data_IF_527140511172
#
_entry.id   IF_527140511172
#
_cell.length_a   1.000
_cell.length_b   1.000
_cell.length_c   1.000
_cell.angle_alpha   90.00
_cell.angle_beta   90.00
_cell.angle_gamma   90.00
#
_symmetry.space_group_name_H-M   'P 1'
#
loop_
_entity.id
_entity.type
_entity.pdbx_description
1 polymer ?
#
# COMPACT_ATOMS: atom_id res chain seq x y z
N UNK A 1 -23.31 -16.40 -14.53
CA UNK A 1 -22.64 -15.10 -15.44
C UNK A 1 -22.40 -13.71 -14.44
N UNK A 2 -21.26 -13.97 -13.40
CA UNK A 2 -21.39 -13.09 -12.08
C UNK A 2 -20.83 -12.02 -12.48
N UNK A 3 -21.22 -10.77 -12.79
CA UNK A 3 -20.57 -9.50 -12.75
C UNK A 3 -20.17 -8.92 -11.71
N UNK A 4 -19.61 -9.09 -11.04
CA UNK A 4 -18.46 -8.62 -9.76
C UNK A 4 -18.08 -7.06 -9.90
N UNK A 5 -18.40 -5.74 -10.04
CA UNK A 5 -17.92 -5.08 -10.48
C UNK A 5 -17.93 -4.23 -8.97
N UNK A 6 -16.69 -4.63 -8.35
CA UNK A 6 -16.19 -4.29 -6.74
C UNK A 6 -15.44 -2.53 -7.32
N UNK A 7 -16.25 -1.46 -7.70
CA UNK A 7 -16.15 -0.29 -7.65
C UNK A 7 -15.48 -0.11 -6.18
N UNK A 8 -13.92 0.61 -6.35
CA UNK A 8 -13.11 1.26 -5.67
C UNK A 8 -13.49 2.71 -5.87
N UNK A 9 -14.05 3.47 -4.99
CA UNK A 9 -14.92 5.10 -5.11
C UNK A 9 -13.12 5.67 -5.28
N UNK A 10 -13.01 6.54 -6.31
CA UNK A 10 -11.89 7.20 -6.65
C UNK A 10 -12.18 8.65 -5.96
N UNK A 11 -11.70 8.38 -4.97
CA UNK A 11 -12.20 9.83 -3.90
C UNK A 11 -10.75 11.07 -4.12
N UNK A 12 -10.79 11.57 -5.47
CA UNK A 12 -9.96 12.49 -5.64
C UNK A 12 -9.11 12.15 -7.29
N UNK A 13 -8.34 12.99 -7.35
CA UNK A 13 -7.36 12.98 -8.43
C UNK A 13 -5.97 12.74 -7.92
N UNK A 14 -5.89 13.12 -6.29
CA UNK A 14 -4.66 12.93 -6.01
C UNK A 14 -4.81 12.02 -3.98
N UNK A 15 -5.92 11.05 -3.99
CA UNK A 15 -6.36 10.38 -2.89
C UNK A 15 -6.97 9.50 -3.49
N UNK A 16 -6.34 8.08 -2.72
CA UNK A 16 -7.61 6.44 -3.01
C UNK A 16 -8.03 5.85 -1.99
N UNK A 17 -8.61 4.96 -1.90
CA UNK A 17 -8.90 4.31 -0.71
C UNK A 17 -8.63 2.56 -1.43
N UNK A 18 -7.79 2.53 -1.32
CA UNK A 18 -7.47 1.05 -1.57
C UNK A 18 -8.18 0.34 -0.79
N UNK A 19 -8.76 -0.92 -1.55
CA UNK A 19 -8.91 -2.16 -0.38
C UNK A 19 -8.68 -3.68 -1.34
N UNK A 20 -7.66 -4.30 -0.37
CA UNK A 20 -7.31 -6.20 -0.92
C UNK A 20 -7.28 -6.88 -0.20
N UNK A 21 -8.55 -7.29 -0.66
CA UNK A 21 -8.77 -8.76 0.03
C UNK A 21 -7.51 -9.88 0.18
N UNK A 22 -7.30 -10.59 1.03
CA UNK A 22 -6.18 -11.78 1.02
C UNK A 22 -6.89 -13.07 1.45
N UNK A 23 -7.43 -13.99 0.80
CA UNK A 23 -8.05 -15.09 0.64
C UNK A 23 -7.25 -15.95 1.44
N UNK A 24 -7.33 -16.98 2.34
CA UNK A 24 -6.70 -17.91 3.09
C UNK A 24 -5.18 -17.34 4.17
N UNK A 25 -5.35 -16.04 4.59
CA UNK A 25 -4.18 -15.37 4.72
C UNK A 25 -3.69 -15.91 5.81
N UNK A 26 -4.43 -16.54 6.96
CA UNK A 26 -4.13 -17.52 7.67
C UNK A 26 -2.95 -18.65 7.42
N UNK A 27 -3.22 -19.37 6.39
CA UNK A 27 -2.51 -20.52 5.99
C UNK A 27 -1.26 -20.34 4.96
N UNK A 28 -1.04 -19.07 4.43
CA UNK A 28 -0.22 -18.22 3.62
C UNK A 28 0.80 -18.79 3.78
N UNK A 29 1.85 -19.81 3.02
CA UNK A 29 3.16 -19.76 2.78
C UNK A 29 4.24 -18.45 2.56
N UNK A 30 3.61 -17.46 1.61
CA UNK A 30 4.52 -16.08 0.96
C UNK A 30 5.06 -15.61 2.08
N UNK A 31 6.58 -15.08 1.90
CA UNK A 31 7.06 -14.45 2.57
C UNK A 31 6.64 -12.95 2.88
N UNK A 32 6.27 -12.45 1.25
CA UNK A 32 5.76 -11.11 1.33
C UNK A 32 4.70 -11.04 0.35
N UNK A 33 3.65 -10.41 0.28
CA UNK A 33 2.78 -10.43 -0.99
C UNK A 33 2.54 -8.75 -1.18
N UNK A 34 1.96 -8.48 -2.53
CA UNK A 34 1.56 -7.10 -2.92
C UNK A 34 0.13 -6.83 -3.34
N UNK A 35 -0.27 -6.43 -3.30
CA UNK A 35 -1.45 -5.61 -4.24
C UNK A 35 -1.64 -5.29 -5.08
N UNK A 36 -2.27 -5.04 -5.66
CA UNK A 36 -2.73 -4.74 -7.16
C UNK A 36 -2.21 -2.97 -7.71
N UNK A 37 -1.88 -2.52 -8.19
CA UNK A 37 -1.11 -0.72 -8.49
C UNK A 37 -2.56 -0.31 -8.30
N UNK A 38 -2.30 1.49 -8.17
CA UNK A 38 -3.51 2.03 -7.92
C UNK A 38 -2.63 3.05 -7.90
N UNK A 39 -3.14 3.73 -9.05
CA UNK A 39 -2.63 4.94 -9.57
C UNK A 39 -3.17 6.21 -8.76
N UNK A 40 -2.53 7.27 -8.00
CA UNK A 40 -2.93 8.13 -7.19
C UNK A 40 -1.90 9.41 -7.51
N UNK A 41 -2.62 10.59 -7.55
CA UNK A 41 -1.46 12.14 -7.97
C UNK A 41 -0.88 11.65 -9.09
N UNK A 42 -0.94 10.90 -9.86
CA UNK A 42 -0.06 10.07 -11.45
C UNK A 42 1.00 9.36 -10.64
N UNK A 43 1.08 8.71 -9.25
CA UNK A 43 1.71 7.86 -8.78
C UNK A 43 1.59 6.58 -8.46
N UNK A 44 2.43 5.18 -9.20
CA UNK A 44 2.03 3.80 -8.67
C UNK A 44 2.12 3.69 -7.30
N UNK A 45 0.79 3.50 -7.04
CA UNK A 45 0.62 3.11 -4.94
C UNK A 45 0.34 1.69 -5.27
N UNK A 46 0.92 0.54 -4.07
CA UNK A 46 0.01 -0.75 -3.50
C UNK A 46 0.62 -0.73 -2.41
N UNK A 47 -0.30 -1.83 -1.85
CA UNK A 47 0.25 -2.49 -0.42
C UNK A 47 1.49 -3.53 -0.42
N UNK A 48 2.41 -3.28 0.60
CA UNK A 48 3.41 -4.56 0.51
C UNK A 48 2.75 -4.96 1.87
N UNK A 49 2.62 -6.62 2.18
CA UNK A 49 2.38 -6.89 3.50
C UNK A 49 3.13 -8.18 3.65
N UNK A 50 4.17 -8.45 5.10
CA UNK A 50 4.37 -9.65 5.06
C UNK A 50 3.60 -10.34 5.95
N UNK A 51 2.99 -11.77 5.76
CA UNK A 51 1.89 -11.68 6.26
C UNK A 51 2.46 -12.60 8.13
N UNK A 52 3.85 -12.80 8.18
CA UNK A 52 4.48 -13.56 9.18
C UNK A 52 5.52 -12.14 9.97
N UNK A 53 5.18 -11.55 9.07
CA UNK A 53 6.52 -10.04 9.84
C UNK A 53 7.35 -10.16 8.73
N UNK A 54 8.38 -8.69 9.07
CA UNK A 54 9.52 -8.78 8.48
C UNK A 54 10.53 -9.23 9.03
N UNK A 55 11.91 -8.88 8.87
CA UNK A 55 12.67 -9.20 9.80
C UNK A 55 12.78 -8.21 10.84
N UNK A 56 12.22 -7.39 11.31
CA UNK A 56 12.68 -6.68 12.46
C UNK A 56 11.19 -6.44 13.16
N UNK A 57 10.18 -7.73 12.83
CA UNK A 57 8.99 -7.72 13.37
C UNK A 57 9.42 -8.26 14.44
N UNK A 58 8.47 -8.18 15.72
CA UNK A 58 8.07 -9.27 16.70
C UNK A 58 6.82 -10.41 16.35
N UNK A 59 8.03 -11.30 17.17
CA UNK A 59 7.25 -12.87 16.98
C UNK A 59 5.45 -12.81 16.57
N UNK A 60 4.88 -13.09 15.83
CA UNK A 60 3.55 -13.10 15.61
C UNK A 60 2.83 -11.83 14.82
N UNK A 61 3.88 -11.03 14.72
CA UNK A 61 3.09 -9.73 13.95
C UNK A 61 3.04 -9.85 12.41
N UNK A 62 1.91 -9.30 12.25
CA UNK A 62 2.31 -8.73 10.42
C UNK A 62 2.87 -7.56 10.12
N UNK A 63 3.61 -7.28 9.15
CA UNK A 63 4.17 -6.06 8.82
C UNK A 63 3.25 -5.66 7.49
N UNK A 64 3.33 -4.26 8.02
CA UNK A 64 2.21 -3.54 6.75
C UNK A 64 2.65 -2.33 6.18
N UNK A 65 3.10 -2.28 4.56
CA UNK A 65 3.65 -0.77 4.51
C UNK A 65 3.03 -0.34 3.32
N UNK A 66 3.01 0.63 3.02
CA UNK A 66 2.54 1.32 2.01
C UNK A 66 3.81 1.48 1.03
N UNK A 67 3.58 1.14 -0.81
CA UNK A 67 4.77 1.19 -1.13
C UNK A 67 4.03 2.16 -2.69
N UNK A 68 5.35 3.54 -2.78
CA UNK A 68 4.94 4.33 -3.60
C UNK A 68 6.01 4.17 -4.62
N UNK A 69 6.02 3.58 -6.16
CA UNK A 69 7.19 4.19 -7.27
C UNK A 69 7.04 5.29 -7.84
N UNK A 70 7.50 5.19 -9.18
CA UNK A 70 8.17 6.62 -9.78
C UNK A 70 6.51 6.51 -10.36
N UNK A 71 6.41 7.76 -11.14
CA UNK A 71 5.30 8.64 -11.68
C UNK A 71 4.71 7.45 -13.29
N UNK A 72 3.67 7.41 -13.42
CA UNK A 72 2.63 6.62 -13.99
C UNK A 72 3.04 6.84 -15.79
N UNK A 73 3.16 5.92 -16.50
CA UNK A 73 3.66 6.25 -17.84
C UNK A 73 2.42 7.29 -18.53
N UNK A 74 1.32 7.65 -18.00
CA UNK A 74 0.36 8.81 -18.35
C UNK A 74 1.01 10.02 -17.42
N UNK A 75 1.99 10.18 -16.92
CA UNK A 75 1.85 11.27 -15.83
C UNK A 75 2.46 12.48 -17.24
N UNK A 76 2.42 13.69 -16.35
CA UNK A 76 2.91 14.97 -17.23
C UNK A 76 4.36 14.86 -17.48
N UNK A 77 5.30 15.63 -18.34
CA UNK A 77 6.42 15.50 -18.93
C UNK A 77 7.74 15.78 -17.81
N UNK A 78 7.03 16.62 -16.89
CA UNK A 78 7.60 16.69 -15.84
C UNK A 78 8.30 15.64 -14.84
N UNK A 79 7.11 14.31 -14.67
CA UNK A 79 7.01 13.46 -13.78
C UNK A 79 7.73 12.39 -14.95
N UNK A 80 7.27 12.11 -15.75
CA UNK A 80 8.25 11.51 -16.95
C UNK A 80 9.25 11.62 -16.58
N UNK A 81 10.19 12.57 -16.86
CA UNK A 81 11.38 13.32 -16.77
C UNK A 81 11.97 12.79 -15.35
N UNK A 82 11.38 13.27 -13.92
CA UNK A 82 11.63 12.79 -12.87
C UNK A 82 11.74 11.01 -12.60
N UNK A 83 10.91 10.40 -13.60
CA UNK A 83 11.11 9.16 -13.45
C UNK A 83 12.54 8.57 -14.22
N UNK A 84 12.69 9.44 -15.25
CA UNK A 84 13.82 8.76 -16.19
C UNK A 84 15.34 9.23 -15.51
N UNK A 85 15.26 9.73 -14.43
CA UNK A 85 16.36 10.60 -13.86
C UNK A 85 16.65 10.03 -12.49
N UNK A 86 15.23 9.25 -12.41
CA UNK A 86 15.33 8.40 -10.72
C UNK A 86 15.45 9.62 -9.43
N UNK A 87 15.16 10.61 -10.14
CA UNK A 87 15.06 11.95 -8.76
C UNK A 87 13.77 12.57 -8.52
N UNK A 88 12.84 11.59 -8.62
CA UNK A 88 11.54 11.80 -8.13
C UNK A 88 11.31 12.02 -6.93
N UNK A 89 10.19 12.81 -5.68
CA UNK A 89 9.87 12.41 -4.82
C UNK A 89 8.13 12.85 -5.06
N UNK A 90 7.65 12.52 -3.91
CA UNK A 90 6.42 12.46 -3.54
C UNK A 90 5.52 12.24 -1.93
N UNK A 91 5.12 13.25 -1.29
CA UNK A 91 5.17 13.49 -0.09
C UNK A 91 3.79 13.23 -0.11
N UNK A 92 3.23 12.13 0.49
CA UNK A 92 1.76 11.48 0.94
C UNK A 92 1.27 10.99 2.22
N UNK A 93 0.25 11.84 2.77
CA UNK A 93 -0.19 11.32 4.10
C UNK A 93 -1.44 10.17 3.80
N UNK A 94 -1.24 9.00 4.63
CA UNK A 94 -1.90 7.70 4.42
C UNK A 94 -2.36 6.95 5.21
N UNK A 95 -3.29 6.14 5.41
CA UNK A 95 -4.13 5.53 6.60
C UNK A 95 -3.93 4.00 6.28
N UNK A 96 -3.59 2.97 7.04
CA UNK A 96 -3.32 1.68 6.93
C UNK A 96 -4.36 1.20 7.75
N UNK A 97 -4.92 0.53 7.21
CA UNK A 97 -5.98 -0.71 8.30
C UNK A 97 -6.06 -1.95 7.49
N UNK A 98 -5.70 -2.85 8.54
CA UNK A 98 -6.03 -4.63 8.50
C UNK A 98 -7.56 -4.88 9.47
N UNK A 99 -8.90 -4.84 8.83
CA UNK A 99 -9.75 -5.07 9.12
C UNK A 99 -10.29 -6.51 9.56
N UNK A 100 -10.79 -6.75 10.81
CA UNK A 100 -11.07 -7.83 10.97
C UNK A 100 -12.54 -8.38 10.79
N UNK A 101 -13.19 -9.18 9.47
CA UNK A 101 -14.24 -9.25 9.04
C UNK A 101 -15.81 -9.61 9.97
N UNK A 102 -15.25 -11.07 11.24
CA UNK A 102 -16.06 -10.94 12.02
C UNK A 102 -16.02 -10.18 13.09
N UNK A 103 -15.39 -9.27 13.77
CA UNK A 103 -14.93 -8.65 14.64
C UNK A 103 -14.16 -7.25 14.27
N UNK A 104 -14.86 -5.86 14.16
CA UNK A 104 -14.68 -4.69 14.48
C UNK A 104 -13.43 -4.27 15.28
N UNK A 105 -14.01 -4.39 16.72
CA UNK A 105 -12.87 -4.44 17.71
C UNK A 105 -11.71 -5.10 17.60
N UNK A 106 -11.39 -6.13 16.91
CA UNK A 106 -10.07 -6.46 16.26
C UNK A 106 -8.95 -5.85 15.00
N UNK A 107 -9.79 -4.54 14.82
CA UNK A 107 -9.15 -4.04 13.24
C UNK A 107 -8.37 -2.97 13.82
N UNK A 108 -7.01 -2.69 13.54
CA UNK A 108 -6.14 -2.27 13.49
C UNK A 108 -5.89 -0.99 12.92
N UNK A 109 -5.80 0.49 13.01
CA UNK A 109 -5.38 1.50 11.96
C UNK A 109 -4.19 2.31 12.33
N UNK A 110 -3.62 2.70 11.41
CA UNK A 110 -2.73 3.31 11.84
C UNK A 110 -2.36 4.72 10.58
N UNK A 111 -2.35 5.73 11.43
CA UNK A 111 -1.81 7.17 10.48
C UNK A 111 -0.28 7.62 10.05
N UNK A 112 -0.25 7.81 8.98
CA UNK A 112 1.33 8.45 8.75
C UNK A 112 1.18 9.35 7.73
N UNK A 113 2.82 10.12 7.71
CA UNK A 113 2.53 10.98 6.30
C UNK A 113 4.37 10.47 6.16
N UNK A 114 4.58 10.48 4.80
CA UNK A 114 6.16 10.09 4.64
C UNK A 114 6.33 10.92 2.74
N UNK A 115 7.32 11.47 3.32
CA UNK A 115 8.11 11.54 1.99
C UNK A 115 8.98 10.41 1.18
N UNK A 116 8.38 10.13 -0.10
CA UNK A 116 8.73 8.58 -0.87
C UNK A 116 9.99 9.53 -2.02
N UNK A 117 10.77 8.63 -2.47
CA UNK A 117 11.75 8.94 -3.19
C UNK A 117 12.24 7.71 -3.75
N UNK A 118 12.93 7.83 -4.91
CA UNK A 118 13.55 6.35 -5.94
C UNK A 118 14.17 5.80 -5.09
N UNK A 119 14.88 6.33 -3.83
CA UNK A 119 15.59 5.62 -3.20
C UNK A 119 14.71 5.24 -1.67
N UNK A 120 13.71 5.94 -1.21
CA UNK A 120 12.39 5.24 -0.56
C UNK A 120 11.23 5.06 -0.50
N UNK A 121 11.10 4.10 -1.31
CA UNK A 121 10.07 3.31 -2.01
C UNK A 121 8.76 2.72 -0.97
N UNK A 122 8.86 2.83 0.29
CA UNK A 122 8.55 2.08 1.38
C UNK A 122 8.37 2.83 2.75
N UNK A 123 7.21 2.55 3.40
CA UNK A 123 7.10 3.37 4.43
C UNK A 123 5.75 3.07 5.77
N UNK A 124 5.94 2.73 6.44
CA UNK A 124 4.81 1.59 7.23
C UNK A 124 5.40 1.13 8.56
N UNK A 125 4.94 -0.14 8.78
CA UNK A 125 5.21 -0.70 9.95
C UNK A 125 5.90 -1.79 10.05
N UNK A 126 6.46 -2.67 11.01
CA UNK A 126 7.51 -3.53 10.83
C UNK A 126 5.84 -4.51 12.04
N UNK A 127 5.57 -3.72 12.93
CA UNK A 127 4.91 -4.27 13.95
C UNK A 127 3.24 -3.89 14.16
N UNK A 128 2.67 -4.14 12.88
CA UNK A 128 1.52 -3.27 12.43
C UNK A 128 0.68 -3.91 13.39
N UNK A 129 0.11 -4.68 13.42
CA UNK A 129 -1.08 -5.97 13.83
C UNK A 129 -0.92 -7.40 14.33
N UNK A 130 -1.19 -7.44 15.34
CA UNK A 130 -1.06 -8.85 16.16
C UNK A 130 -1.59 -10.38 15.61
#
# INVERSE_FOLDING_TARGET
DDGQGGGGELDGEHSALCTWHLPDFTKTRARQMWSKYYEVGGYECRLLVYPKGDSQALPGYVSVYLQVNAPAQHTPAAGVAARKLGNWECFVSYKLSVTHAADPSKSVTRDSWHRFSARKKSHGWCDFAP
#
